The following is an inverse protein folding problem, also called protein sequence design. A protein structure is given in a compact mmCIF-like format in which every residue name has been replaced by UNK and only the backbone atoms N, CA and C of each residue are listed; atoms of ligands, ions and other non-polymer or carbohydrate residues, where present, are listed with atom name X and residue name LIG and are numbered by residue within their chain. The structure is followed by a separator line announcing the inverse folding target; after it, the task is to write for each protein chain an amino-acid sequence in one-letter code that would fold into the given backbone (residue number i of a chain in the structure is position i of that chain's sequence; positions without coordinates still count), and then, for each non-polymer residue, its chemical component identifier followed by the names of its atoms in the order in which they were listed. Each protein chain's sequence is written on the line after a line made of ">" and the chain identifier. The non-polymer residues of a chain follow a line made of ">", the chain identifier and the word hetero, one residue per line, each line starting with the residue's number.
data_IF_961004777052
#
_entry.id   IF_961004777052
#
_cell.length_a   1.000
_cell.length_b   1.000
_cell.length_c   1.000
_cell.angle_alpha   90.00
_cell.angle_beta   90.00
_cell.angle_gamma   90.00
#
_symmetry.space_group_name_H-M   'P 1'
#
loop_
_entity.id
_entity.type
_entity.pdbx_description
1 polymer ?
#
# COMPACT_ATOMS: atom_id res chain seq x y z
N UNK A 1 -6.55 8.45 11.22
CA UNK A 1 -6.38 8.36 10.03
C UNK A 1 -7.18 7.86 9.04
N UNK A 2 -7.29 7.87 8.22
CA UNK A 2 -8.13 6.82 7.28
C UNK A 2 -7.29 6.03 6.24
N UNK A 3 -7.36 4.47 6.60
CA UNK A 3 -6.81 3.48 5.70
C UNK A 3 -7.71 3.19 4.34
N UNK A 4 -6.60 2.77 3.42
CA UNK A 4 -7.31 2.41 2.38
C UNK A 4 -6.94 1.48 1.91
N UNK A 5 -8.79 0.64 1.30
CA UNK A 5 -7.80 -0.66 0.53
C UNK A 5 -7.60 -1.11 -0.96
N UNK A 6 -6.78 -1.61 -0.76
CA UNK A 6 -6.06 -2.48 -2.19
C UNK A 6 -6.54 -3.51 -2.45
N UNK A 7 -6.85 -4.25 -2.80
CA UNK A 7 -7.37 -5.40 -2.92
C UNK A 7 -6.54 -6.54 -3.46
N UNK A 8 -5.35 -6.21 -3.96
CA UNK A 8 -4.59 -6.66 -4.73
C UNK A 8 -3.53 -7.02 -3.65
N UNK A 9 -3.70 -6.27 -2.30
CA UNK A 9 -2.36 -5.65 -1.58
C UNK A 9 -2.92 -6.06 0.15
N UNK A 10 -3.80 -5.36 0.49
CA UNK A 10 -3.98 -5.41 2.00
C UNK A 10 -4.62 -3.67 1.96
N UNK A 11 -4.96 -3.73 3.38
CA UNK A 11 -5.46 -2.42 3.93
C UNK A 11 -4.27 -1.47 4.32
N UNK A 12 -3.55 -1.09 3.14
CA UNK A 12 -2.53 -0.07 3.52
C UNK A 12 -2.87 1.89 3.79
N UNK A 13 -2.14 2.44 4.97
CA UNK A 13 -2.65 3.59 4.96
C UNK A 13 -1.17 4.48 4.20
N UNK A 14 -2.17 5.28 2.73
CA UNK A 14 -1.38 5.84 2.00
C UNK A 14 -1.35 7.45 2.52
N UNK A 15 -0.19 7.77 3.61
CA UNK A 15 0.09 8.48 4.53
C UNK A 15 1.08 9.40 4.32
N UNK A 16 2.40 8.43 3.49
CA UNK A 16 3.80 9.10 3.23
C UNK A 16 3.76 9.00 1.30
N UNK A 17 4.92 9.10 1.33
CA UNK A 17 5.03 8.84 -0.52
C UNK A 17 4.38 10.40 -1.26
N UNK A 18 4.56 9.99 -2.61
CA UNK A 18 3.52 11.38 -3.19
C UNK A 18 2.20 10.31 -4.21
N UNK A 19 1.34 10.90 -4.20
CA UNK A 19 0.45 10.04 -5.32
C UNK A 19 -0.35 11.01 -6.31
N UNK A 20 -0.15 10.39 -7.53
CA UNK A 20 -1.02 11.37 -8.48
C UNK A 20 -1.81 10.74 -9.02
N UNK A 21 -3.00 11.40 -9.36
CA UNK A 21 -4.11 11.33 -10.42
C UNK A 21 -4.45 11.69 -11.70
N UNK A 22 -4.08 10.77 -12.77
CA UNK A 22 -4.04 11.08 -13.77
C UNK A 22 -5.70 10.85 -14.14
N UNK A 23 -6.56 10.43 -13.36
CA UNK A 23 -8.09 10.87 -13.53
C UNK A 23 -9.23 10.56 -12.45
N UNK A 24 -9.92 10.40 -11.72
CA UNK A 24 -10.86 9.99 -11.14
C UNK A 24 -10.94 8.51 -10.45
N UNK A 25 -10.71 7.65 -11.49
CA UNK A 25 -10.59 6.28 -11.68
C UNK A 25 -9.49 5.92 -11.06
N UNK A 26 -8.52 6.72 -11.85
CA UNK A 26 -6.71 5.83 -11.57
C UNK A 26 -5.98 6.67 -10.74
N UNK A 27 -4.89 5.87 -10.03
CA UNK A 27 -4.10 6.34 -9.32
C UNK A 27 -2.23 6.12 -9.50
N UNK A 28 -1.72 6.95 -9.25
CA UNK A 28 -0.22 5.99 -8.89
C UNK A 28 -0.07 6.45 -7.75
N UNK A 29 0.90 5.64 -6.53
CA UNK A 29 1.78 6.15 -5.62
C UNK A 29 3.21 5.81 -5.59
N UNK A 30 4.24 6.64 -5.32
CA UNK A 30 5.54 6.54 -5.39
C UNK A 30 6.25 6.56 -4.04
N UNK A 31 6.59 5.95 -3.82
CA UNK A 31 6.89 5.66 -2.04
C UNK A 31 8.58 5.24 -2.12
N UNK A 32 9.41 5.50 -1.20
CA UNK A 32 10.48 5.20 -0.75
C UNK A 32 10.29 3.76 0.11
N UNK A 33 11.42 2.54 -0.10
CA UNK A 33 11.14 1.29 0.31
C UNK A 33 11.52 1.52 1.94
N UNK A 34 11.81 2.67 2.56
CA UNK A 34 11.62 2.56 4.32
C UNK A 34 10.23 3.23 4.46
N UNK A 35 9.83 4.36 3.86
CA UNK A 35 8.58 4.88 4.04
C UNK A 35 7.26 3.55 3.73
N UNK A 36 7.50 2.54 3.02
CA UNK A 36 6.69 1.81 2.46
C UNK A 36 6.46 0.21 3.63
N UNK A 37 8.10 0.15 4.10
CA UNK A 37 8.10 -0.69 5.54
C UNK A 37 6.90 -0.27 6.32
N UNK A 38 7.12 1.25 6.41
CA UNK A 38 6.80 2.08 8.07
C UNK A 38 5.12 1.69 7.58
N UNK A 39 4.44 1.73 6.52
CA UNK A 39 2.82 1.94 6.19
C UNK A 39 2.74 0.62 6.00
N UNK A 40 3.73 -0.42 5.88
CA UNK A 40 3.41 -1.93 6.06
C UNK A 40 3.08 -2.64 7.26
N UNK A 41 3.71 -2.09 7.76
CA UNK A 41 4.01 -2.44 9.50
C UNK A 41 2.84 -1.54 10.44
N UNK A 42 2.57 -0.58 9.96
CA UNK A 42 1.55 0.21 10.44
C UNK A 42 0.31 -0.19 10.14
N UNK A 43 -0.16 -1.38 9.03
CA UNK A 43 -1.22 -1.87 8.47
C UNK A 43 -2.01 -2.11 9.80
N UNK A 44 -2.94 -1.82 9.86
CA UNK A 44 -4.41 -2.27 11.14
C UNK A 44 -4.86 -4.00 10.82
N UNK A 45 -4.10 -4.39 11.59
CA UNK A 45 -4.84 -5.72 11.66
C UNK A 45 -6.40 -5.61 12.25
N UNK A 46 -6.53 -4.89 12.47
CA UNK A 46 -8.09 -4.68 13.22
C UNK A 46 -8.83 -3.88 12.16
N UNK A 47 -8.36 -3.17 10.87
CA UNK A 47 -9.45 -3.07 9.74
C UNK A 47 -10.50 -3.79 9.47
N UNK A 48 -11.75 -3.22 9.36
CA UNK A 48 -12.90 -4.00 9.08
C UNK A 48 -12.85 -4.90 7.83
N UNK A 49 -12.07 -4.66 7.11
CA UNK A 49 -11.61 -4.87 5.55
C UNK A 49 -10.49 -5.95 5.47
N UNK A 50 -9.87 -5.78 6.73
CA UNK A 50 -8.78 -6.32 6.53
C UNK A 50 -9.03 -8.30 6.40
N UNK A 51 -8.33 -8.84 5.46
CA UNK A 51 -8.72 -10.15 5.70
C UNK A 51 -7.55 -11.55 5.38
N UNK A 52 -7.02 -12.50 6.08
CA UNK A 52 -6.00 -13.34 5.49
C UNK A 52 -4.93 -13.43 4.60
N UNK A 53 -5.45 -13.15 3.35
CA UNK A 53 -5.60 -12.98 2.33
C UNK A 53 -4.42 -12.01 1.22
N UNK A 54 -5.26 -10.55 2.01
CA UNK A 54 -4.39 -9.28 2.09
C UNK A 54 -3.46 -9.32 3.36
N UNK A 55 -3.53 -9.78 4.38
CA UNK A 55 -2.65 -9.66 5.58
C UNK A 55 -1.44 -10.45 5.11
N UNK A 56 -1.76 -11.34 4.47
CA UNK A 56 -0.29 -12.54 4.02
C UNK A 56 0.29 -11.77 2.71
N UNK A 57 -0.46 -11.25 1.87
CA UNK A 57 0.21 -10.59 0.51
C UNK A 57 1.39 -9.27 0.87
N UNK A 58 0.23 -8.56 1.82
CA UNK A 58 1.16 -7.31 3.27
C UNK A 58 2.61 -8.11 3.16
N UNK A 59 2.42 -9.54 4.08
CA UNK A 59 3.93 -9.61 4.72
C UNK A 59 5.05 -10.52 3.18
N UNK A 60 4.06 -11.02 2.91
CA UNK A 60 4.98 -12.03 1.47
C UNK A 60 5.50 -10.29 0.89
N UNK A 61 4.85 -9.46 0.64
CA UNK A 61 5.76 -7.90 -0.25
C UNK A 61 6.58 -7.82 1.19
N UNK A 62 6.42 -7.08 2.08
CA UNK A 62 7.84 -6.91 3.10
C UNK A 62 8.85 -8.14 3.09
N UNK A 63 8.88 -8.76 2.75
CA UNK A 63 9.93 -9.76 2.70
C UNK A 63 10.92 -9.44 1.66
N UNK A 64 9.87 -9.32 0.68
CA UNK A 64 10.87 -8.42 -0.68
C UNK A 64 11.58 -7.11 -0.87
N UNK A 65 11.26 -6.52 0.12
CA UNK A 65 11.68 -4.73 0.03
C UNK A 65 13.12 -5.16 0.55
N UNK A 66 13.83 -4.44 -0.37
CA UNK A 66 15.10 -4.03 -0.21
C UNK A 66 15.72 -2.34 0.11
N UNK A 67 15.92 -1.75 0.91
CA UNK A 67 16.10 -0.43 1.50
C UNK A 67 16.90 0.18 0.75
N UNK A 68 18.44 -0.44 -0.32
CA UNK A 68 18.67 0.19 -1.44
C UNK A 68 18.45 0.11 -2.78
N UNK A 69 16.46 -0.10 -2.84
CA UNK A 69 16.07 -0.10 -3.87
C UNK A 69 15.61 1.24 -4.79
N UNK A 70 15.27 1.48 -5.69
CA UNK A 70 14.33 2.73 -6.07
C UNK A 70 13.27 2.81 -5.39
N UNK A 71 12.40 3.86 -5.51
CA UNK A 71 10.86 3.75 -5.15
C UNK A 71 10.20 2.90 -5.75
N UNK A 72 9.51 2.75 -5.04
CA UNK A 72 8.01 1.74 -5.60
C UNK A 72 7.04 2.55 -6.07
N UNK A 73 6.68 1.77 -6.94
CA UNK A 73 5.39 2.23 -7.80
C UNK A 73 4.11 1.64 -7.23
N UNK A 74 3.15 2.26 -7.33
CA UNK A 74 2.12 1.17 -6.31
C UNK A 74 0.65 2.52 -7.39
N UNK A 75 0.50 1.24 -8.66
CA UNK A 75 -0.95 1.49 -9.51
C UNK A 75 -1.98 0.49 -8.73
N UNK A 76 -3.32 1.63 -9.08
CA UNK A 76 -4.42 1.24 -8.75
C UNK A 76 -5.36 2.18 -9.85
N UNK A 77 -6.34 1.33 -9.36
CA UNK A 77 -8.02 2.29 -10.16
C UNK A 77 -9.09 1.94 -8.96
N UNK A 78 -10.00 2.73 -8.49
CA UNK A 78 -10.85 2.56 -7.83
C UNK A 78 -11.97 2.20 -8.09
N UNK A 79 -12.76 1.13 -7.08
CA UNK A 79 -13.46 0.50 -7.46
C UNK A 79 -15.06 1.73 -7.22
N UNK A 80 -15.93 1.24 -8.56
CA UNK A 80 -17.22 1.83 -8.57
C UNK A 80 -18.24 1.04 -7.78
#
# INVERSE_FOLDING_TARGET
>A
MKSTVLDNLGTLTMDRGWSDHQNAEYFSWCIDPGDLLDCLEAAPESHPLANEEGMKRMRDLKETINLDDNNYIIIGKWKR
#
